data_IF_889061577978
#
_entry.id   IF_889061577978
#
_cell.length_a   1.000
_cell.length_b   1.000
_cell.length_c   1.000
_cell.angle_alpha   90.00
_cell.angle_beta   90.00
_cell.angle_gamma   90.00
#
_symmetry.space_group_name_H-M   'P 1'
#
loop_
_entity.id
_entity.type
_entity.pdbx_description
1 polymer ?
#
# COMPACT_ATOMS: atom_id res chain seq x y z
N UNK A 1 -8.97 -18.26 14.24
CA UNK A 1 -9.98 -17.55 13.43
C UNK A 1 -9.38 -17.34 12.02
N UNK A 2 -8.32 -17.87 11.78
CA UNK A 2 -7.12 -17.32 10.40
C UNK A 2 -7.67 -17.85 8.78
N UNK A 3 -8.07 -19.80 8.93
CA UNK A 3 -8.11 -20.60 7.65
C UNK A 3 -9.74 -19.72 6.76
N UNK A 4 -10.32 -20.15 7.65
CA UNK A 4 -12.05 -19.75 6.60
C UNK A 4 -11.41 -18.41 6.04
N UNK A 5 -10.78 -17.15 6.50
CA UNK A 5 -10.50 -16.27 5.42
C UNK A 5 -10.05 -16.41 4.35
N UNK A 6 -8.46 -17.08 4.29
CA UNK A 6 -7.66 -17.25 3.66
C UNK A 6 -8.45 -18.03 2.43
N UNK A 7 -9.42 -18.97 2.70
CA UNK A 7 -10.30 -19.71 1.68
C UNK A 7 -11.33 -18.53 0.98
N UNK A 8 -12.21 -17.84 1.73
CA UNK A 8 -13.12 -16.83 1.14
C UNK A 8 -11.97 -15.90 0.06
N UNK A 9 -11.04 -15.61 0.81
CA UNK A 9 -10.04 -14.79 -0.03
C UNK A 9 -9.27 -15.37 -1.21
N UNK A 10 -9.17 -16.96 -1.22
CA UNK A 10 -8.77 -17.24 -2.63
C UNK A 10 -10.09 -17.76 -3.20
N UNK A 11 -11.05 -18.27 -2.96
CA UNK A 11 -12.16 -18.17 -3.99
C UNK A 11 -12.64 -16.58 -4.53
N UNK A 12 -12.38 -15.62 -3.47
CA UNK A 12 -12.99 -14.01 -4.34
C UNK A 12 -11.69 -13.58 -5.37
N UNK A 13 -10.66 -14.28 -5.14
CA UNK A 13 -9.63 -13.63 -6.41
C UNK A 13 -9.25 -14.79 -7.12
N UNK A 14 -9.45 -15.98 -6.88
CA UNK A 14 -9.94 -17.26 -8.08
C UNK A 14 -10.77 -17.10 -9.10
N UNK A 15 -12.34 -16.12 -8.65
CA UNK A 15 -13.37 -16.02 -9.57
C UNK A 15 -12.93 -15.10 -10.66
N UNK A 16 -12.24 -13.55 -9.81
CA UNK A 16 -11.72 -12.53 -11.05
C UNK A 16 -10.41 -13.01 -11.96
N UNK A 17 -10.01 -13.95 -11.38
CA UNK A 17 -8.77 -14.69 -12.35
C UNK A 17 -9.25 -15.60 -13.23
N UNK A 18 -10.60 -16.10 -13.28
CA UNK A 18 -10.81 -17.25 -14.01
C UNK A 18 -11.01 -17.51 -16.00
N UNK A 19 -11.34 -15.66 -15.77
CA UNK A 19 -10.90 -15.19 -17.50
C UNK A 19 -9.64 -15.57 -17.97
N UNK A 20 -8.55 -14.87 -16.91
CA UNK A 20 -7.20 -15.29 -17.06
C UNK A 20 -6.24 -16.66 -17.70
N UNK A 21 -7.15 -18.16 -16.85
CA UNK A 21 -6.56 -19.00 -17.06
C UNK A 21 -5.38 -19.21 -16.03
N UNK A 22 -5.10 -18.82 -14.92
CA UNK A 22 -4.35 -18.31 -14.41
C UNK A 22 -4.96 -19.26 -13.06
N UNK A 23 -4.05 -19.96 -11.91
CA UNK A 23 -4.49 -20.37 -10.59
C UNK A 23 -3.69 -19.49 -9.14
N UNK A 24 -4.56 -18.90 -8.53
CA UNK A 24 -4.42 -17.82 -7.52
C UNK A 24 -4.12 -19.30 -5.99
N UNK A 25 -3.07 -19.15 -5.21
CA UNK A 25 -3.13 -19.80 -4.50
C UNK A 25 -2.73 -18.71 -3.12
N UNK A 26 -3.37 -18.47 -2.08
CA UNK A 26 -3.40 -17.82 -0.77
C UNK A 26 -3.06 -18.52 0.05
N UNK A 27 -1.99 -18.00 0.68
CA UNK A 27 -1.27 -18.53 1.95
C UNK A 27 -0.99 -17.80 2.98
N UNK A 28 -1.51 -17.59 4.13
CA UNK A 28 -1.70 -16.64 5.43
C UNK A 28 0.23 -17.33 6.26
N UNK A 29 0.89 -16.41 6.23
CA UNK A 29 2.16 -16.66 7.00
C UNK A 29 2.42 -15.82 7.89
N UNK A 30 2.13 -15.47 9.00
CA UNK A 30 2.12 -14.91 10.75
C UNK A 30 1.24 -13.89 10.19
N UNK A 31 1.80 -12.17 10.00
CA UNK A 31 0.80 -11.53 9.81
C UNK A 31 1.14 -10.79 8.55
N UNK A 32 1.45 -11.92 7.23
CA UNK A 32 1.60 -11.55 6.14
C UNK A 32 0.97 -12.69 5.02
N UNK A 33 -0.18 -11.87 4.09
CA UNK A 33 -0.66 -12.45 3.56
C UNK A 33 -0.24 -12.83 2.02
N UNK A 34 0.68 -14.29 1.55
CA UNK A 34 0.64 -14.53 0.37
C UNK A 34 0.26 -15.40 -0.85
N UNK A 35 0.10 -14.27 -1.73
CA UNK A 35 -0.82 -14.75 -3.33
C UNK A 35 0.40 -15.07 -4.20
N UNK A 36 0.44 -16.59 -4.77
CA UNK A 36 1.10 -17.05 -5.77
C UNK A 36 -0.06 -16.80 -6.97
N UNK A 37 0.56 -16.15 -8.21
CA UNK A 37 -0.27 -16.27 -9.08
C UNK A 37 0.49 -16.90 -10.20
N UNK A 38 0.06 -18.53 -10.56
CA UNK A 38 0.45 -19.27 -10.92
C UNK A 38 -0.17 -19.21 -12.84
N UNK A 39 1.02 -19.06 -13.82
CA UNK A 39 0.59 -19.13 -15.14
C UNK A 39 0.69 -20.24 -16.22
N UNK A 40 -0.44 -20.72 -16.37
CA UNK A 40 0.74 -21.85 -17.23
C UNK A 40 1.79 -20.96 -18.56
N UNK A 41 2.55 -22.43 -18.99
CA UNK A 41 3.73 -21.93 -19.80
C UNK A 41 3.49 -21.52 -21.02
N UNK A 42 3.81 -20.13 -22.02
CA UNK A 42 3.18 -19.59 -22.84
C UNK A 42 2.15 -18.62 -22.46
N UNK A 43 1.63 -18.17 -21.50
CA UNK A 43 0.57 -17.36 -20.92
C UNK A 43 1.07 -15.89 -20.85
N UNK A 44 1.31 -15.20 -21.71
CA UNK A 44 1.28 -13.57 -21.57
C UNK A 44 0.27 -13.13 -20.06
N UNK A 45 0.90 -12.61 -19.00
CA UNK A 45 -0.07 -12.63 -17.58
C UNK A 45 1.08 -10.99 -17.46
N UNK A 46 -0.50 -9.91 -17.43
CA UNK A 46 -0.21 -8.35 -17.42
C UNK A 46 -0.03 -8.08 -15.37
N UNK A 47 0.70 -8.47 -15.11
CA UNK A 47 1.09 -8.97 -13.45
C UNK A 47 0.63 -7.45 -12.85
N UNK A 48 1.54 -5.98 -13.57
CA UNK A 48 0.88 -5.15 -12.35
C UNK A 48 -0.75 -4.70 -12.68
N UNK A 49 -1.34 -5.05 -13.56
CA UNK A 49 -2.56 -5.00 -14.04
C UNK A 49 -3.58 -6.33 -12.93
N UNK A 50 -3.09 -7.06 -12.98
CA UNK A 50 -4.04 -8.12 -12.21
C UNK A 50 -4.00 -7.96 -11.02
N UNK A 51 -2.19 -7.45 -10.39
CA UNK A 51 -1.95 -7.23 -8.89
C UNK A 51 -3.25 -5.76 -8.44
N UNK A 52 -3.07 -4.38 -9.51
CA UNK A 52 -4.33 -3.40 -9.28
C UNK A 52 -5.91 -3.89 -9.20
N UNK A 53 -6.45 -5.11 -9.48
CA UNK A 53 -7.60 -5.89 -9.48
C UNK A 53 -7.88 -6.10 -7.95
N UNK A 54 -6.35 -7.00 -8.02
CA UNK A 54 -6.39 -8.42 -6.32
C UNK A 54 -6.40 -7.07 -5.27
N UNK A 55 -5.48 -5.89 -5.42
CA UNK A 55 -5.40 -5.08 -4.39
C UNK A 55 -7.79 -4.42 -4.01
N UNK A 56 -7.93 -4.07 -5.36
CA UNK A 56 -8.98 -3.78 -5.25
C UNK A 56 -10.03 -4.65 -4.45
N UNK A 57 -9.87 -6.01 -4.68
CA UNK A 57 -10.92 -6.99 -4.20
C UNK A 57 -10.23 -7.11 -2.66
N UNK A 58 -9.15 -7.35 -2.30
CA UNK A 58 -8.74 -6.95 -0.96
C UNK A 58 -8.99 -6.23 -0.16
N UNK A 59 -9.37 -4.58 -0.51
CA UNK A 59 -9.58 -3.58 -0.01
C UNK A 59 -11.05 -3.96 0.83
N UNK A 60 -11.84 -5.03 -0.10
CA UNK A 60 -13.01 -5.23 0.83
C UNK A 60 -13.22 -6.23 1.83
N UNK A 61 -12.11 -6.97 1.99
CA UNK A 61 -11.90 -7.84 3.41
C UNK A 61 -11.26 -7.03 4.14
N UNK A 62 -11.58 -7.32 4.98
CA UNK A 62 -10.94 -6.84 7.02
C UNK A 62 -9.78 -7.25 7.38
N UNK A 63 -8.75 -7.01 6.86
CA UNK A 63 -7.47 -7.65 6.83
C UNK A 63 -6.53 -7.32 8.21
N UNK A 64 -7.36 -7.30 9.62
CA UNK A 64 -6.87 -6.37 10.93
C UNK A 64 -5.73 -6.94 11.08
N UNK A 65 -5.15 -8.52 10.76
CA UNK A 65 -4.12 -8.93 11.31
C UNK A 65 -3.21 -8.96 10.18
N UNK A 66 -3.03 -8.44 9.28
CA UNK A 66 -2.34 -8.00 8.25
C UNK A 66 -1.89 -7.17 8.24
N UNK A 67 -0.30 -7.20 8.10
CA UNK A 67 0.58 -6.21 8.13
C UNK A 67 1.39 -5.89 6.87
N UNK A 68 1.10 -7.10 5.85
CA UNK A 68 2.31 -7.15 4.47
C UNK A 68 1.35 -8.08 3.66
N UNK A 69 1.13 -7.77 2.30
CA UNK A 69 0.33 -8.61 1.04
C UNK A 69 2.21 -8.53 0.62
N UNK A 70 1.71 -9.75 0.02
CA UNK A 70 2.95 -10.70 -0.49
C UNK A 70 2.56 -10.98 -1.96
N UNK A 71 2.10 -10.75 -3.53
CA UNK A 71 1.74 -10.88 -4.72
C UNK A 71 3.34 -11.38 -5.49
N UNK A 72 2.85 -12.57 -6.06
CA UNK A 72 4.46 -13.65 -6.63
C UNK A 72 3.73 -14.15 -8.02
N UNK A 73 4.12 -13.61 -8.80
CA UNK A 73 3.92 -14.02 -10.51
C UNK A 73 4.70 -15.27 -10.35
N UNK A 74 4.28 -16.44 -11.28
CA UNK A 74 5.48 -17.40 -11.45
C UNK A 74 5.12 -18.37 -12.55
N UNK A 75 5.54 -18.64 -13.58
CA UNK A 75 5.06 -19.62 -14.43
C UNK A 75 4.85 -20.83 -13.67
N UNK A 76 4.10 -21.80 -13.96
CA UNK A 76 3.73 -23.18 -13.23
C UNK A 76 5.43 -23.85 -13.51
N UNK A 77 5.47 -24.31 -12.20
CA UNK A 77 6.41 -25.23 -12.57
C UNK A 77 8.18 -24.67 -12.65
N UNK A 78 8.45 -23.16 -12.98
CA UNK A 78 9.06 -22.39 -12.30
C UNK A 78 9.45 -22.80 -10.61
N UNK A 79 11.04 -22.77 -9.95
CA UNK A 79 11.12 -22.26 -9.03
C UNK A 79 11.44 -20.99 -8.44
N UNK A 80 11.68 -20.24 -9.44
CA UNK A 80 11.87 -18.35 -9.80
C UNK A 80 10.38 -18.04 -9.87
N UNK A 81 10.00 -16.81 -9.09
CA UNK A 81 9.15 -15.54 -9.70
C UNK A 81 9.53 -15.07 -10.89
N UNK A 82 9.00 -15.21 -11.86
CA UNK A 82 8.59 -14.05 -13.18
C UNK A 82 8.37 -12.59 -12.38
N UNK A 83 7.64 -12.54 -11.52
CA UNK A 83 7.24 -10.94 -10.77
C UNK A 83 6.81 -11.31 -9.33
N UNK A 84 7.53 -9.87 -8.30
CA UNK A 84 6.93 -10.20 -7.53
C UNK A 84 6.66 -8.47 -7.03
N UNK A 85 5.49 -8.06 -6.16
CA UNK A 85 5.21 -7.03 -5.30
C UNK A 85 4.94 -7.06 -3.65
N UNK A 86 5.31 -6.07 -3.27
CA UNK A 86 4.95 -6.03 -1.65
C UNK A 86 4.14 -5.10 -1.66
N UNK A 87 3.53 -4.83 -0.50
CA UNK A 87 2.75 -3.90 -0.02
C UNK A 87 2.58 -3.91 1.36
N UNK A 88 3.05 -3.22 1.85
CA UNK A 88 2.74 -2.69 3.42
C UNK A 88 1.96 -2.17 3.65
N UNK A 89 0.64 -2.91 4.64
CA UNK A 89 -0.29 -2.52 4.73
C UNK A 89 -0.12 -1.30 6.60
N UNK A 90 0.88 -1.54 7.10
CA UNK A 90 1.07 -0.85 8.11
C UNK A 90 1.30 0.57 7.72
N UNK A 91 1.08 1.46 8.74
CA UNK A 91 0.90 3.07 8.66
C UNK A 91 2.49 3.23 8.62
N UNK A 92 2.94 4.62 7.57
CA UNK A 92 4.15 4.91 7.48
C UNK A 92 4.49 5.27 8.61
N UNK A 93 5.87 4.83 9.60
CA UNK A 93 6.49 5.70 10.85
C UNK A 93 6.91 6.56 10.82
N UNK A 94 5.77 8.06 11.33
CA UNK A 94 5.61 9.17 11.37
C UNK A 94 7.31 9.74 11.74
N UNK A 95 8.17 9.00 12.65
CA UNK A 95 9.50 8.94 13.27
C UNK A 95 10.79 8.88 12.20
N UNK A 96 10.46 8.43 11.61
CA UNK A 96 11.55 8.23 9.74
C UNK A 96 10.99 9.22 8.65
N UNK A 97 9.94 10.04 9.03
CA UNK A 97 9.00 10.39 8.19
C UNK A 97 9.41 11.73 8.43
N UNK A 98 9.98 12.16 9.61
CA UNK A 98 9.97 13.68 9.78
C UNK A 98 11.71 14.01 9.32
N UNK A 99 11.19 15.35 8.89
CA UNK A 99 12.71 15.72 8.32
C UNK A 99 14.03 15.80 9.42
N UNK A 100 15.33 15.48 9.30
CA UNK A 100 16.25 15.12 10.71
C UNK A 100 16.42 16.70 10.94
N UNK A 101 15.71 17.97 10.37
CA UNK A 101 16.11 18.98 10.95
C UNK A 101 15.28 19.71 12.20
N UNK A 102 14.71 19.03 12.98
CA UNK A 102 13.87 19.47 13.50
C UNK A 102 14.36 19.65 15.00
N UNK A 103 15.79 19.11 15.91
CA UNK A 103 16.15 19.02 16.61
C UNK A 103 17.46 19.87 16.90
N UNK A 104 17.18 20.48 15.84
CA UNK A 104 18.21 22.07 16.47
C UNK A 104 18.14 23.31 16.80
N UNK A 105 17.02 23.63 16.19
CA UNK A 105 16.31 24.80 16.38
C UNK A 105 15.57 25.64 18.15
N UNK A 106 16.82 26.16 19.03
CA UNK A 106 15.70 26.69 19.98
C UNK A 106 14.44 27.65 20.05
N UNK A 107 14.35 27.79 19.01
CA UNK A 107 13.27 28.86 18.43
C UNK A 107 12.32 28.73 17.19
N UNK A 108 11.71 27.61 16.84
CA UNK A 108 10.85 28.23 15.92
C UNK A 108 9.05 27.78 16.25
N UNK A 109 8.58 28.63 16.40
CA UNK A 109 7.10 29.09 16.79
C UNK A 109 6.52 28.28 15.04
N UNK A 110 5.85 27.16 14.80
CA UNK A 110 4.75 26.76 14.02
C UNK A 110 3.76 27.74 13.66
N UNK A 111 4.32 28.42 12.10
CA UNK A 111 2.91 29.03 11.48
C UNK A 111 2.13 28.03 10.61
N UNK A 112 1.09 27.95 10.78
CA UNK A 112 0.29 27.22 10.52
C UNK A 112 -0.08 27.98 9.33
N UNK A 113 -0.63 27.27 8.02
CA UNK A 113 -0.49 28.04 6.51
C UNK A 113 -2.34 28.65 6.78
N UNK A 114 -1.95 29.81 6.62
CA UNK A 114 -3.45 30.34 5.61
C UNK A 114 -3.79 31.53 6.62
N UNK A 115 -3.25 33.07 6.05
CA UNK A 115 -4.17 34.08 6.11
C UNK A 115 -3.39 35.31 5.72
N UNK A 116 -3.10 35.87 4.81
CA UNK A 116 -2.38 37.15 4.27
C UNK A 116 -3.49 38.02 4.36
N UNK A 117 -3.50 38.46 5.75
CA UNK A 117 -4.50 39.76 5.42
C UNK A 117 -3.80 41.07 6.02
N UNK A 118 -3.80 41.48 4.43
CA UNK A 118 -3.06 43.50 4.78
C UNK A 118 -4.47 43.97 5.77
N UNK A 119 -3.66 44.86 6.59
CA UNK A 119 -4.80 46.25 7.32
C UNK A 119 -3.89 47.20 7.37
N UNK A 120 -4.29 47.74 6.19
CA UNK A 120 -3.95 49.40 6.26
C UNK A 120 -4.29 50.17 7.47
N UNK A 121 -4.08 51.02 8.46
CA UNK A 121 -3.84 52.14 8.65
C UNK A 121 -3.70 52.58 9.92
N UNK A 122 -2.42 53.26 10.56
CA UNK A 122 -2.20 54.65 10.77
C UNK A 122 -0.82 55.47 10.75
N UNK A 123 -1.15 56.58 9.97
CA UNK A 123 0.21 57.24 10.35
C UNK A 123 0.20 58.20 10.95
N UNK A 124 1.32 58.48 12.02
CA UNK A 124 1.18 59.85 11.69
C UNK A 124 2.61 60.06 12.27
N UNK A 125 2.61 61.37 11.86
CA UNK A 125 3.81 62.17 11.35
C UNK A 125 5.03 62.79 12.36
N UNK A 126 6.04 62.90 12.52
CA UNK A 126 7.36 63.54 12.49
C UNK A 126 7.70 64.20 13.53
N UNK A 127 8.56 64.23 14.36
CA UNK A 127 8.98 65.14 15.58
C UNK A 127 9.48 66.54 14.81
N UNK A 128 9.02 67.33 15.75
CA UNK A 128 10.03 68.78 15.76
C UNK A 128 10.18 68.40 17.78
#
# INVERSE_FOLDING_TARGET
>A
MGLLQVEEIREALQDVLSEHALVVQVNQFRNQLNIILNKPPGTVAHYSALADFLKSRLGQFHLNDIDRIKIIGRIQGSPKPDWEEVIDLRPPNPALAAPVYASSAPWVVAIAAGFVSLLVIFSYHLGQ
#
